data_IF_384995803609
#
_entry.id   IF_384995803609
#
_cell.length_a   1.000
_cell.length_b   1.000
_cell.length_c   1.000
_cell.angle_alpha   90.00
_cell.angle_beta   90.00
_cell.angle_gamma   90.00
#
_symmetry.space_group_name_H-M   'P 1'
#
loop_
_entity.id
_entity.type
_entity.pdbx_description
1 polymer ?
#
# COMPACT_ATOMS: atom_id res chain seq x y z
N UNK A 1 -22.90 -21.50 15.51
CA UNK A 1 -22.10 -21.63 14.54
C UNK A 1 -20.91 -20.37 14.51
N UNK A 2 -19.43 -20.48 14.81
CA UNK A 2 -18.56 -19.26 15.02
C UNK A 2 -19.31 -18.17 13.43
N UNK A 3 -19.58 -17.58 13.51
CA UNK A 3 -19.91 -16.56 12.18
C UNK A 3 -18.06 -16.73 11.33
N UNK A 4 -17.46 -16.96 10.81
CA UNK A 4 -16.59 -16.33 9.92
C UNK A 4 -16.10 -15.03 9.76
N UNK A 5 -14.77 -14.74 10.41
CA UNK A 5 -14.56 -13.09 10.64
C UNK A 5 -14.81 -12.44 8.87
N UNK A 6 -15.22 -11.50 8.54
CA UNK A 6 -15.36 -10.72 8.09
C UNK A 6 -14.24 -10.10 7.43
N UNK A 7 -13.59 -10.65 6.10
CA UNK A 7 -12.16 -9.95 6.01
C UNK A 7 -11.84 -8.54 5.51
N UNK A 8 -10.96 -7.91 5.74
CA UNK A 8 -10.24 -6.80 5.43
C UNK A 8 -10.83 -6.51 4.43
N UNK A 9 -10.44 -7.35 3.39
CA UNK A 9 -10.60 -7.05 1.55
C UNK A 9 -11.10 -8.42 1.01
N UNK A 10 -11.89 -7.81 0.18
CA UNK A 10 -12.80 -9.04 -0.14
C UNK A 10 -12.53 -8.70 -1.91
N UNK A 11 -11.71 -9.51 -2.70
CA UNK A 11 -12.12 -8.82 -4.29
C UNK A 11 -12.51 -10.44 -4.91
N UNK A 12 -13.56 -10.52 -5.25
CA UNK A 12 -14.29 -12.20 -5.97
C UNK A 12 -14.67 -11.74 -7.34
N UNK A 13 -13.81 -12.45 -8.46
CA UNK A 13 -13.91 -12.34 -9.60
C UNK A 13 -13.78 -11.37 -10.39
N UNK A 14 -12.78 -10.40 -9.94
CA UNK A 14 -13.33 -9.16 -10.77
C UNK A 14 -12.29 -8.96 -12.20
N UNK A 15 -12.94 -8.24 -13.15
CA UNK A 15 -12.47 -7.50 -14.23
C UNK A 15 -12.52 -6.32 -13.89
N UNK A 16 -12.29 -5.60 -15.17
CA UNK A 16 -11.84 -4.44 -15.16
C UNK A 16 -10.95 -4.20 -16.85
N UNK A 17 -11.89 -3.77 -17.56
CA UNK A 17 -11.25 -2.85 -18.93
C UNK A 17 -11.82 -1.12 -18.57
N UNK A 18 -10.72 -0.35 -19.22
CA UNK A 18 -11.29 0.69 -19.44
C UNK A 18 -12.21 1.40 -20.41
N UNK A 19 -12.54 0.73 -21.39
CA UNK A 19 -12.99 0.70 -22.55
C UNK A 19 -13.36 -0.87 -23.07
N UNK A 20 -14.82 -0.79 -23.57
CA UNK A 20 -15.75 -1.62 -24.02
C UNK A 20 -15.23 -1.72 -25.69
N UNK A 21 -14.19 -1.23 -26.05
CA UNK A 21 -13.51 -1.44 -27.16
C UNK A 21 -12.59 -2.63 -27.75
N UNK A 22 -12.92 -3.56 -28.15
CA UNK A 22 -12.79 -4.80 -28.74
C UNK A 22 -10.81 -5.04 -28.98
N UNK A 23 -10.57 -3.75 -29.16
CA UNK A 23 -8.74 -3.70 -29.28
C UNK A 23 -8.50 -3.18 -28.15
N UNK A 24 -9.12 -2.89 -26.47
CA UNK A 24 -8.05 -2.62 -25.51
C UNK A 24 -8.37 -3.77 -24.59
N UNK A 25 -7.16 -4.70 -24.27
CA UNK A 25 -7.68 -5.82 -23.84
C UNK A 25 -7.71 -5.25 -22.09
N UNK A 26 -8.53 -6.13 -21.40
CA UNK A 26 -8.67 -6.06 -20.07
C UNK A 26 -7.68 -5.77 -19.10
N UNK A 27 -7.85 -4.89 -18.27
CA UNK A 27 -6.64 -4.68 -17.54
C UNK A 27 -6.51 -5.78 -16.27
N UNK A 28 -7.38 -5.87 -15.69
CA UNK A 28 -7.73 -7.27 -14.81
C UNK A 28 -9.27 -8.15 -15.45
N UNK A 29 -8.24 -9.37 -15.12
CA UNK A 29 -9.46 -10.00 -15.51
C UNK A 29 -9.57 -11.51 -14.49
N UNK A 30 -10.27 -11.96 -14.01
CA UNK A 30 -10.68 -12.90 -12.98
C UNK A 30 -9.78 -12.94 -11.54
N UNK A 31 -9.75 -11.71 -11.40
CA UNK A 31 -8.92 -11.34 -10.11
C UNK A 31 -9.86 -11.91 -8.80
N UNK A 32 -9.31 -12.80 -7.89
CA UNK A 32 -9.77 -13.19 -7.11
C UNK A 32 -8.77 -13.06 -5.73
N UNK A 33 -9.02 -12.25 -4.54
CA UNK A 33 -8.20 -12.17 -3.45
C UNK A 33 -8.94 -11.87 -2.18
N UNK A 34 -8.77 -12.44 -1.38
CA UNK A 34 -8.83 -12.16 -0.28
C UNK A 34 -7.65 -11.49 0.99
N UNK A 35 -7.82 -10.46 1.79
CA UNK A 35 -7.42 -10.21 2.67
C UNK A 35 -8.06 -9.90 4.38
N UNK A 36 -7.62 -10.86 5.10
CA UNK A 36 -7.60 -11.28 6.30
C UNK A 36 -7.59 -9.53 6.99
N UNK A 37 -8.33 -9.50 7.89
CA UNK A 37 -8.18 -7.93 8.92
C UNK A 37 -6.89 -7.96 9.65
N UNK A 38 -6.13 -7.24 9.40
CA UNK A 38 -4.73 -7.15 10.11
C UNK A 38 -4.07 -7.36 9.26
N UNK A 39 -4.03 -8.67 8.14
CA UNK A 39 -2.84 -9.16 7.27
C UNK A 39 -2.42 -7.64 6.49
N UNK A 40 -1.12 -7.75 6.09
CA UNK A 40 -0.36 -7.47 5.51
C UNK A 40 -0.18 -8.08 4.16
N UNK A 41 -0.94 -7.63 2.99
CA UNK A 41 -0.33 -8.11 1.66
C UNK A 41 0.60 -7.16 0.61
N UNK A 42 1.28 -7.76 -0.02
CA UNK A 42 2.14 -6.57 -0.98
C UNK A 42 1.29 -7.53 -2.26
N UNK A 43 1.70 -6.91 -3.57
CA UNK A 43 1.17 -6.60 -4.52
C UNK A 43 2.27 -6.46 -5.50
N UNK A 44 3.03 -7.45 -6.26
CA UNK A 44 4.32 -7.06 -7.03
C UNK A 44 3.31 -7.48 -8.52
N UNK A 45 4.47 -6.78 -9.67
CA UNK A 45 4.26 -7.39 -10.88
C UNK A 45 4.90 -6.34 -11.78
N UNK A 46 4.82 -6.36 -13.13
CA UNK A 46 5.95 -5.73 -13.92
C UNK A 46 4.95 -4.37 -14.07
N UNK A 47 5.67 -3.33 -13.87
CA UNK A 47 5.05 -1.88 -14.67
C UNK A 47 3.42 -1.92 -15.92
N UNK A 48 2.50 -2.02 -15.75
CA UNK A 48 1.37 -1.76 -16.45
C UNK A 48 0.14 -2.90 -16.43
N UNK A 49 1.11 -3.72 -14.88
CA UNK A 49 -0.01 -5.34 -15.02
C UNK A 49 -1.22 -5.00 -13.75
N UNK A 50 -1.59 -3.87 -14.02
CA UNK A 50 -2.88 -2.97 -13.04
C UNK A 50 -2.76 -3.11 -11.99
N UNK A 51 -1.69 -3.25 -11.09
CA UNK A 51 -1.47 -3.26 -9.50
C UNK A 51 -2.37 -1.70 -9.04
N UNK A 52 -1.67 -0.77 -9.60
CA UNK A 52 -2.31 0.44 -9.19
C UNK A 52 -4.17 0.69 -9.32
N UNK A 53 -4.26 -0.36 -10.37
CA UNK A 53 -5.87 -0.14 -10.53
C UNK A 53 -6.33 -0.85 -9.77
N UNK A 54 -5.38 -2.04 -9.55
CA UNK A 54 -6.56 -2.96 -8.42
C UNK A 54 -6.41 -2.21 -6.78
N UNK A 55 -5.54 -1.44 -6.70
CA UNK A 55 -5.71 -0.77 -5.30
C UNK A 55 -6.84 0.86 -5.78
N UNK A 56 -6.94 1.26 -6.89
CA UNK A 56 -8.33 1.64 -6.99
C UNK A 56 -9.67 1.49 -7.18
N UNK A 57 -9.49 0.31 -7.61
CA UNK A 57 -10.91 -0.54 -7.37
C UNK A 57 -10.93 -1.03 -5.88
N UNK A 58 -10.44 -1.35 -4.79
CA UNK A 58 -10.39 -2.09 -3.53
C UNK A 58 -10.73 -0.31 -2.99
N UNK A 59 -10.23 0.51 -3.27
CA UNK A 59 -10.49 1.98 -2.56
C UNK A 59 -12.18 2.43 -3.27
N UNK A 60 -12.55 1.85 -3.74
CA UNK A 60 -13.69 2.29 -4.81
C UNK A 60 -13.79 3.47 -5.51
N UNK A 61 -12.40 3.62 -6.19
CA UNK A 61 -12.25 5.11 -6.71
C UNK A 61 -12.39 4.93 -8.33
N UNK A 62 -12.55 3.51 -8.17
CA UNK A 62 -12.98 2.98 -10.22
C UNK A 62 -14.22 1.86 -9.00
N UNK A 63 -14.98 1.60 -10.75
CA UNK A 63 -16.03 0.25 -10.50
C UNK A 63 -15.04 -0.75 -11.50
N UNK A 64 -15.40 -1.85 -10.78
CA UNK A 64 -15.29 -3.53 -11.76
C UNK A 64 -16.02 -3.15 -12.98
N UNK A 65 -15.47 -3.82 -13.70
CA UNK A 65 -16.71 -4.19 -15.17
C UNK A 65 -17.46 -5.52 -14.57
N UNK A 66 -17.20 -6.55 -14.18
CA UNK A 66 -18.01 -7.59 -13.73
C UNK A 66 -17.00 -7.94 -12.30
N UNK A 67 -17.63 -8.90 -11.40
CA UNK A 67 -17.39 -9.27 -10.11
C UNK A 67 -17.58 -7.95 -8.89
N UNK A 68 -17.10 -8.40 -7.52
CA UNK A 68 -18.00 -7.78 -6.66
C UNK A 68 -16.51 -7.75 -5.80
N UNK A 69 -16.29 -6.34 -5.34
CA UNK A 69 -15.24 -5.51 -4.21
C UNK A 69 -16.16 -5.30 -2.95
N UNK A 70 -15.58 -5.99 -1.47
CA UNK A 70 -15.80 -5.46 -0.15
C UNK A 70 -14.86 -5.09 0.42
N UNK A 71 -14.61 -4.16 1.39
CA UNK A 71 -13.98 -3.82 2.48
C UNK A 71 -14.89 -3.55 3.17
N UNK A 72 -14.51 -4.53 4.29
CA UNK A 72 -14.81 -4.42 5.88
C UNK A 72 -16.02 -5.24 5.59
N UNK A 73 -16.97 -6.01 4.46
CA UNK A 73 -18.02 -6.09 4.19
C UNK A 73 -19.06 -5.06 3.64
N UNK A 74 -18.47 -4.20 3.36
CA UNK A 74 -18.94 -2.96 2.43
C UNK A 74 -18.84 -3.03 1.05
N UNK A 75 -20.14 -3.03 -0.01
CA UNK A 75 -19.79 -3.07 -1.48
C UNK A 75 -19.80 -1.58 -2.18
N UNK A 76 -20.43 -0.58 -1.56
CA UNK A 76 -20.63 0.88 -2.11
C UNK A 76 -19.48 1.56 -2.20
N UNK A 77 -18.62 2.05 -3.35
CA UNK A 77 -18.34 2.53 -3.71
C UNK A 77 -17.44 3.90 -2.48
N UNK A 78 -18.56 4.44 -1.80
CA UNK A 78 -18.19 5.73 -1.13
C UNK A 78 -18.17 5.02 0.06
N UNK A 79 -19.10 3.77 0.54
CA UNK A 79 -18.29 3.05 2.40
C UNK A 79 -17.01 2.17 1.91
N UNK A 80 -16.86 2.04 1.12
CA UNK A 80 -15.54 1.07 0.71
C UNK A 80 -13.91 2.46 0.87
N UNK A 81 -14.41 3.32 0.46
CA UNK A 81 -13.60 4.60 0.52
C UNK A 81 -13.41 4.73 2.15
N UNK A 82 -14.35 5.19 2.92
CA UNK A 82 -14.93 5.40 3.95
C UNK A 82 -14.16 4.75 4.81
N UNK A 83 -13.47 3.25 4.71
CA UNK A 83 -12.33 2.35 5.49
C UNK A 83 -10.86 2.64 5.24
N UNK A 84 -10.85 2.96 3.82
CA UNK A 84 -9.80 3.12 3.39
C UNK A 84 -8.83 4.53 3.44
N UNK A 85 -8.12 4.10 3.89
CA UNK A 85 -6.51 5.59 3.46
C UNK A 85 -5.75 5.47 2.18
N UNK A 86 -5.91 6.47 1.31
CA UNK A 86 -4.83 5.65 0.34
C UNK A 86 -3.61 6.88 0.08
N UNK A 87 -2.37 6.06 0.11
CA UNK A 87 -1.40 6.65 -0.62
C UNK A 87 -1.48 6.26 -1.92
N UNK A 88 -0.86 7.31 -2.78
CA UNK A 88 -1.39 7.24 -4.39
C UNK A 88 0.35 6.73 -4.53
N UNK A 89 0.64 6.02 -5.60
CA UNK A 89 2.03 6.46 -5.91
C UNK A 89 2.64 7.53 -6.79
N UNK A 90 2.12 8.72 -6.40
CA UNK A 90 2.48 10.30 -6.55
C UNK A 90 2.03 11.13 -5.45
N UNK A 91 3.11 12.07 -4.95
CA UNK A 91 3.09 12.26 -3.43
C UNK A 91 1.25 12.88 -3.32
N UNK A 92 1.21 13.73 -4.37
CA UNK A 92 -0.23 14.22 -4.62
C UNK A 92 -0.38 15.32 -3.32
N UNK A 93 0.50 15.91 -2.93
CA UNK A 93 0.64 17.12 -1.84
C UNK A 93 0.12 18.36 -2.29
N UNK A 94 -0.70 18.89 -1.41
CA UNK A 94 -1.36 20.21 -1.67
C UNK A 94 -0.29 21.66 -1.51
N UNK A 95 -0.03 21.79 -2.85
CA UNK A 95 1.17 23.00 -3.09
C UNK A 95 0.97 24.06 -2.28
N UNK A 96 -0.29 24.23 -2.05
CA UNK A 96 -0.54 25.80 -1.22
C UNK A 96 -0.40 25.53 0.74
N UNK A 97 -0.58 24.18 1.02
CA UNK A 97 -0.62 24.47 2.17
C UNK A 97 0.81 24.12 2.64
N UNK A 98 1.17 23.58 3.75
CA UNK A 98 2.71 23.73 4.36
C UNK A 98 2.56 22.20 4.38
N UNK A 99 3.84 21.51 4.92
CA UNK A 99 3.93 19.85 4.82
C UNK A 99 3.09 19.25 6.24
N UNK A 100 2.85 20.29 6.83
CA UNK A 100 2.07 19.78 8.44
C UNK A 100 0.67 19.85 8.03
N UNK A 101 -0.04 21.26 7.46
CA UNK A 101 -1.25 20.92 7.24
C UNK A 101 -1.44 20.39 6.30
N UNK A 102 -0.88 19.81 4.98
CA UNK A 102 -1.02 18.68 3.86
C UNK A 102 -0.97 16.89 5.17
N UNK A 103 -0.36 16.70 5.99
CA UNK A 103 -0.53 15.93 6.75
C UNK A 103 -1.70 15.69 7.79
N UNK A 104 -2.09 17.29 7.89
CA UNK A 104 -3.31 17.41 8.81
C UNK A 104 -4.76 17.07 7.96
N UNK A 105 -4.78 17.20 7.20
CA UNK A 105 -6.01 17.01 5.94
C UNK A 105 -6.93 16.04 6.49
N UNK A 106 -6.52 14.76 6.45
CA UNK A 106 -7.58 13.74 6.92
C UNK A 106 -7.88 14.26 8.27
N UNK A 107 -7.50 14.48 8.99
CA UNK A 107 -8.25 14.99 10.72
C UNK A 107 -8.77 16.05 10.32
N UNK A 108 -8.65 17.13 9.64
CA UNK A 108 -9.51 18.14 9.73
C UNK A 108 -10.82 17.85 8.98
N UNK A 109 -10.48 17.09 7.94
CA UNK A 109 -11.84 16.37 7.27
C UNK A 109 -13.05 15.94 8.04
N UNK A 110 -12.13 15.26 9.37
CA UNK A 110 -13.08 14.38 10.41
C UNK A 110 -13.35 15.77 11.39
N UNK A 111 -13.34 16.67 11.52
CA UNK A 111 -13.25 17.77 12.15
C UNK A 111 -12.51 17.76 13.33
N UNK A 112 -11.26 17.43 13.39
CA UNK A 112 -10.89 17.79 14.45
C UNK A 112 -10.50 19.03 14.26
N UNK A 113 -10.18 20.19 15.28
CA UNK A 113 -9.74 20.99 15.38
C UNK A 113 -8.39 21.34 15.03
N UNK A 114 -8.05 22.56 14.13
CA UNK A 114 -7.12 23.03 13.26
C UNK A 114 -5.90 22.84 14.48
N UNK A 115 -5.39 23.43 15.62
CA UNK A 115 -4.65 23.24 16.76
C UNK A 115 -4.14 21.43 16.77
N UNK A 116 -5.09 20.66 17.10
CA UNK A 116 -5.50 19.41 17.32
C UNK A 116 -4.35 18.40 16.52
N UNK A 117 -4.96 18.91 15.23
CA UNK A 117 -4.63 17.93 13.66
C UNK A 117 -3.32 18.63 13.56
N UNK A 118 -2.80 20.14 13.57
CA UNK A 118 -1.61 20.10 13.44
C UNK A 118 -0.44 19.56 14.13
N UNK A 119 -0.68 19.34 15.50
CA UNK A 119 -0.19 19.49 16.65
C UNK A 119 0.20 17.46 16.56
N UNK A 120 -0.53 16.53 16.03
CA UNK A 120 -0.81 15.14 15.79
C UNK A 120 0.33 15.12 14.22
N UNK A 121 -0.26 16.26 13.81
CA UNK A 121 0.56 15.87 12.25
C UNK A 121 2.35 16.22 12.29
N UNK A 122 2.34 16.84 13.60
CA UNK A 122 3.93 17.68 13.80
C UNK A 122 4.67 16.56 14.10
N UNK A 123 3.89 15.75 15.31
CA UNK A 123 4.29 14.56 15.70
C UNK A 123 5.16 13.37 14.98
N UNK A 124 3.87 12.78 13.96
CA UNK A 124 4.08 12.48 12.92
C UNK A 124 4.96 12.87 11.77
N UNK A 125 5.24 14.23 11.46
CA UNK A 125 5.86 14.35 10.98
C UNK A 125 7.89 14.26 11.10
N UNK A 126 7.76 14.58 12.73
CA UNK A 126 8.94 13.89 13.56
C UNK A 126 9.60 12.61 13.65
N UNK A 127 8.35 11.77 13.55
CA UNK A 127 8.47 10.10 13.42
C UNK A 127 9.29 9.97 12.22
N UNK A 128 8.38 10.63 11.25
CA UNK A 128 9.06 10.39 9.79
C UNK A 128 9.85 10.72 8.92
N UNK A 129 11.20 11.91 10.33
CA UNK A 129 12.29 12.45 10.13
C UNK A 129 12.03 14.16 9.12
N UNK A 130 11.31 14.31 9.06
CA UNK A 130 10.54 15.47 8.58
C UNK A 130 9.95 16.71 9.44
N UNK A 131 10.53 16.64 11.04
CA UNK A 131 9.70 17.72 11.84
C UNK A 131 10.34 18.79 11.68
N UNK A 132 11.87 19.54 11.33
CA UNK A 132 12.48 20.69 10.33
C UNK A 132 11.38 21.26 8.96
N UNK A 133 10.71 20.27 8.44
CA UNK A 133 10.30 20.67 7.73
C UNK A 133 8.67 20.85 7.62
N UNK A 134 8.26 21.16 8.58
CA UNK A 134 6.86 20.72 9.16
C UNK A 134 6.00 22.39 8.86
N UNK A 135 6.73 23.46 8.61
CA UNK A 135 6.61 24.54 7.42
C UNK A 135 6.48 25.14 6.33
N UNK A 136 7.82 24.40 5.79
CA UNK A 136 7.60 24.08 4.43
C UNK A 136 6.86 23.66 3.09
N UNK A 137 6.83 24.18 2.17
CA UNK A 137 6.06 23.74 1.11
C UNK A 137 6.41 23.06 0.41
N UNK A 138 5.21 22.30 0.23
CA UNK A 138 5.96 21.26 -0.96
C UNK A 138 7.47 20.93 -1.73
N UNK A 139 6.99 22.08 -2.81
CA UNK A 139 8.56 22.84 -4.02
C UNK A 139 9.78 22.71 -3.28
N UNK A 140 9.52 22.95 -1.85
CA UNK A 140 10.92 23.02 -0.38
C UNK A 140 11.45 21.64 -0.71
N UNK A 141 11.06 20.53 -1.00
CA UNK A 141 11.02 19.06 -0.44
C UNK A 141 11.70 18.43 -1.62
N UNK A 142 12.86 17.59 -1.18
CA UNK A 142 13.22 16.21 -2.30
C UNK A 142 11.90 15.55 -2.15
N UNK A 143 11.56 14.80 -3.42
CA UNK A 143 10.91 14.09 -4.28
C UNK A 143 10.67 12.83 -3.12
N UNK A 144 11.45 12.16 -2.14
CA UNK A 144 11.39 11.21 -1.04
C UNK A 144 11.34 11.85 0.02
N UNK A 145 11.57 13.44 0.40
CA UNK A 145 10.64 14.14 1.24
C UNK A 145 9.21 14.09 1.10
N UNK A 146 9.02 14.34 0.07
CA UNK A 146 7.46 14.60 -0.08
C UNK A 146 6.57 13.14 -0.42
N UNK A 147 7.45 12.39 -0.58
CA UNK A 147 6.69 10.97 -0.07
C UNK A 147 6.36 10.27 0.85
N UNK A 148 7.38 10.66 1.87
CA UNK A 148 7.47 10.30 3.67
C UNK A 148 6.00 11.47 3.60
N UNK A 149 6.45 12.79 3.30
CA UNK A 149 5.24 13.49 3.83
C UNK A 149 3.43 13.14 3.28
N UNK A 150 3.80 12.23 2.34
CA UNK A 150 2.33 11.68 1.91
C UNK A 150 1.93 10.58 2.52
N UNK A 151 3.71 9.56 2.70
CA UNK A 151 2.73 8.51 3.84
C UNK A 151 2.24 8.66 5.20
N UNK A 152 3.19 9.46 5.81
CA UNK A 152 3.10 10.06 7.21
C UNK A 152 1.08 10.72 7.05
N UNK A 153 0.85 11.34 5.80
CA UNK A 153 -0.87 11.96 5.61
C UNK A 153 -1.56 10.77 5.84
N UNK A 154 -1.24 9.63 4.80
CA UNK A 154 -1.93 8.21 5.17
C UNK A 154 -2.76 7.46 6.22
N UNK A 155 -1.27 7.41 6.41
CA UNK A 155 -1.05 6.93 8.27
C UNK A 155 -1.98 8.01 9.28
N UNK A 156 -2.07 9.15 9.18
CA UNK A 156 -2.89 10.01 10.00
C UNK A 156 -3.84 10.13 9.53
N UNK A 157 -4.79 9.44 8.45
CA UNK A 157 -6.38 9.38 8.37
C UNK A 157 -6.98 8.15 9.31
N UNK A 158 -5.47 7.36 10.21
CA UNK A 158 -6.25 6.43 10.85
C UNK A 158 -7.57 5.50 10.45
N UNK A 159 -6.88 4.76 9.53
CA UNK A 159 -8.14 4.39 8.67
C UNK A 159 -8.00 2.48 8.73
N UNK A 160 -8.88 1.50 8.92
CA UNK A 160 -9.10 0.20 8.90
C UNK A 160 -8.24 -0.48 7.90
N UNK A 161 -7.73 0.20 6.99
CA UNK A 161 -7.09 -0.20 5.72
C UNK A 161 -6.08 0.55 5.18
N UNK A 162 -5.40 0.36 5.18
CA UNK A 162 -3.92 0.81 4.32
C UNK A 162 -3.62 0.79 2.48
N UNK A 163 -3.86 1.51 1.66
CA UNK A 163 -3.56 1.24 0.68
C UNK A 163 -2.73 1.94 0.13
N UNK A 164 -1.48 1.38 -0.14
CA UNK A 164 -0.02 2.26 -0.58
C UNK A 164 -0.21 1.57 -1.94
N UNK A 165 0.33 2.75 -2.89
CA UNK A 165 0.74 2.62 -3.88
C UNK A 165 2.33 2.70 -4.20
N UNK A 166 3.57 2.05 -4.48
CA UNK A 166 4.69 1.84 -4.21
C UNK A 166 5.37 3.48 -3.35
N UNK A 167 5.04 2.88 -1.88
CA UNK A 167 5.18 3.88 -0.74
C UNK A 167 6.40 4.56 -0.33
N UNK A 168 7.61 3.99 -1.30
CA UNK A 168 8.84 3.90 -0.64
C UNK A 168 9.75 3.81 -2.11
N UNK A 169 8.94 3.91 -3.21
CA UNK A 169 10.14 4.17 -4.17
C UNK A 169 10.94 5.00 -4.85
N UNK A 170 10.73 6.49 -4.26
CA UNK A 170 11.44 7.42 -4.42
C UNK A 170 12.31 8.04 -3.50
N UNK A 171 12.87 6.42 -2.41
CA UNK A 171 13.80 6.90 -1.35
C UNK A 171 15.07 6.35 -1.84
N UNK A 172 16.21 6.93 -1.29
CA UNK A 172 17.16 6.34 -1.55
C UNK A 172 17.64 5.18 -0.45
N UNK A 173 18.54 4.33 -0.67
CA UNK A 173 18.60 2.92 0.10
C UNK A 173 18.69 2.84 1.72
N UNK A 174 19.59 4.14 2.19
CA UNK A 174 19.48 3.73 3.67
C UNK A 174 18.31 4.43 3.90
N UNK A 175 17.25 5.69 3.73
CA UNK A 175 16.46 6.02 4.27
C UNK A 175 15.22 5.19 4.07
N UNK A 176 15.26 4.22 2.35
CA UNK A 176 14.25 3.17 2.79
C UNK A 176 14.49 2.28 3.87
N UNK A 177 15.24 1.90 4.08
CA UNK A 177 15.52 1.00 5.15
C UNK A 177 15.34 1.44 6.50
N UNK A 178 15.12 2.39 6.65
CA UNK A 178 15.20 3.20 8.37
C UNK A 178 13.38 3.85 7.58
N UNK A 179 12.78 3.76 6.94
CA UNK A 179 11.22 3.98 6.96
C UNK A 179 10.58 2.75 6.87
N UNK A 180 11.21 2.00 6.51
CA UNK A 180 10.90 0.30 6.30
C UNK A 180 10.60 -0.44 7.74
N UNK A 181 11.54 -0.51 8.59
CA UNK A 181 11.73 -0.07 9.95
C UNK A 181 10.83 0.28 10.79
N UNK A 182 10.64 1.56 10.57
CA UNK A 182 9.82 2.14 11.49
C UNK A 182 7.94 1.86 11.04
N UNK A 183 8.04 2.09 9.68
CA UNK A 183 6.80 1.44 9.51
C UNK A 183 5.89 -0.10 9.93
N UNK A 184 7.15 -0.58 9.51
CA UNK A 184 7.21 -2.05 10.50
C UNK A 184 6.09 -2.19 11.32
N UNK A 185 7.00 -1.19 12.49
CA UNK A 185 6.93 -1.11 13.77
C UNK A 185 5.63 -0.54 14.27
N UNK A 186 5.30 0.35 13.32
CA UNK A 186 3.89 0.95 13.48
C UNK A 186 2.53 0.51 13.18
N UNK A 187 3.18 -0.47 11.90
CA UNK A 187 2.25 -1.75 11.31
C UNK A 187 2.12 -2.58 12.48
N UNK A 188 3.16 -2.98 13.02
CA UNK A 188 2.57 -4.58 14.39
C UNK A 188 1.71 -3.67 15.52
N UNK A 189 1.95 -2.70 15.86
CA UNK A 189 1.28 -2.10 17.20
C UNK A 189 -0.16 -1.74 16.25
N UNK A 190 -0.61 -1.77 15.24
CA UNK A 190 -2.14 -0.78 14.74
C UNK A 190 -3.31 -1.40 14.79
N UNK A 191 -2.53 -2.87 14.39
CA UNK A 191 -4.51 -3.49 14.16
C UNK A 191 -4.48 -3.55 12.35
N UNK A 192 -4.14 -2.37 11.58
CA UNK A 192 -4.43 -1.93 10.56
C UNK A 192 -3.95 -3.26 9.73
N UNK A 193 -5.19 -3.30 8.29
CA UNK A 193 -4.81 -4.12 7.23
C UNK A 193 -4.04 -3.05 6.36
N UNK A 194 -2.74 -3.83 5.90
CA UNK A 194 -2.16 -2.84 4.61
C UNK A 194 -2.27 -3.70 3.41
N UNK A 195 -2.94 -3.44 2.38
CA UNK A 195 -2.53 -3.58 0.94
C UNK A 195 -1.49 -2.67 0.15
N UNK A 196 -0.23 -3.04 0.07
CA UNK A 196 0.39 -2.13 -0.84
C UNK A 196 1.04 -2.79 -2.13
N UNK A 197 1.10 -2.02 -3.57
CA UNK A 197 1.83 -2.21 -4.40
C UNK A 197 3.56 -2.07 -4.76
N UNK A 198 4.47 -2.72 -4.98
CA UNK A 198 5.47 -2.18 -5.20
C UNK A 198 5.99 -3.00 -6.41
N UNK A 199 7.16 -2.78 -6.53
CA UNK A 199 8.26 -3.37 -7.97
C UNK A 199 9.49 -3.96 -6.98
N UNK A 200 9.63 -3.79 -5.75
CA UNK A 200 10.41 -4.15 -4.98
C UNK A 200 10.42 -5.12 -3.92
N UNK A 201 11.16 -6.33 -4.33
CA UNK A 201 10.63 -7.81 -3.55
C UNK A 201 11.35 -8.07 -1.92
N UNK A 202 11.74 -7.36 -1.56
CA UNK A 202 12.77 -6.85 -0.30
C UNK A 202 12.12 -6.40 0.36
N UNK A 203 11.01 -4.73 0.09
CA UNK A 203 10.40 -4.13 0.86
C UNK A 203 8.57 -5.12 0.68
N UNK A 204 8.19 -5.94 -0.72
CA UNK A 204 7.02 -6.89 -0.39
C UNK A 204 7.40 -7.79 0.34
N UNK A 205 8.41 -8.69 0.96
CA UNK A 205 8.81 -9.86 1.89
C UNK A 205 9.04 -9.35 3.79
N UNK A 206 9.49 -8.02 3.42
CA UNK A 206 10.16 -7.29 4.61
C UNK A 206 8.67 -6.18 5.55
N UNK A 207 7.59 -6.30 4.66
CA UNK A 207 6.23 -5.46 4.98
C UNK A 207 5.06 -6.36 5.02
N UNK A 208 5.28 -7.25 4.44
CA UNK A 208 3.68 -8.18 4.55
C UNK A 208 4.03 -9.77 4.87
N UNK A 209 2.71 -10.24 5.68
CA UNK A 209 2.70 -11.32 5.53
C UNK A 209 2.40 -12.84 4.66
N UNK A 210 2.00 -11.58 3.36
CA UNK A 210 1.24 -12.30 2.18
C UNK A 210 2.18 -11.25 1.10
N UNK A 211 2.53 -12.16 -0.17
CA UNK A 211 2.77 -11.58 -1.36
C UNK A 211 2.33 -11.83 -2.72
N UNK A 212 1.65 -11.42 -3.39
CA UNK A 212 1.18 -11.93 -4.81
C UNK A 212 1.82 -11.34 -5.63
N UNK A 213 1.67 -12.08 -6.82
CA UNK A 213 2.37 -11.62 -8.28
C UNK A 213 0.68 -11.25 -9.20
N UNK A 214 0.96 -10.20 -9.51
CA UNK A 214 0.32 -10.06 -10.81
C UNK A 214 0.47 -9.93 -11.90
N UNK A 215 0.08 -10.68 -13.19
CA UNK A 215 0.78 -10.25 -14.01
C UNK A 215 -0.42 -10.69 -15.55
N UNK A 216 -0.50 -10.06 -16.76
CA UNK A 216 -1.36 -9.76 -17.60
C UNK A 216 -2.70 -9.77 -16.90
N UNK A 217 -2.95 -8.77 -15.71
CA UNK A 217 -4.70 -8.92 -14.99
C UNK A 217 -5.01 -10.16 -14.02
N UNK A 218 -4.00 -10.77 -13.94
CA UNK A 218 -4.46 -12.01 -13.15
C UNK A 218 -3.06 -12.29 -11.85
N UNK A 219 -4.05 -12.57 -10.80
CA UNK A 219 -3.08 -13.00 -10.01
C UNK A 219 -2.48 -14.49 -10.33
N UNK A 220 -1.19 -14.62 -10.73
CA UNK A 220 -0.43 -16.12 -10.55
C UNK A 220 0.46 -16.80 -10.10
N UNK A 221 0.56 -15.48 -8.95
CA UNK A 221 1.37 -16.85 -7.63
C UNK A 221 1.06 -15.92 -6.22
N UNK A 222 1.34 -16.41 -5.06
CA UNK A 222 0.93 -16.71 -4.17
C UNK A 222 1.83 -16.89 -3.07
N UNK A 223 2.81 -16.25 -2.35
CA UNK A 223 4.07 -16.53 -1.79
C UNK A 223 4.26 -15.83 -0.04
N UNK A 224 4.28 -16.87 1.15
CA UNK A 224 4.30 -16.08 2.78
C UNK A 224 5.68 -14.82 2.73
N UNK A 225 4.97 -13.73 3.19
CA UNK A 225 6.45 -12.98 3.82
C UNK A 225 6.64 -13.25 4.56
N UNK A 226 7.46 -11.85 5.73
CA UNK A 226 8.39 -12.34 6.22
C UNK A 226 8.33 -11.24 7.40
N UNK A 227 6.67 -10.34 7.50
CA UNK A 227 6.79 -9.13 8.51
C UNK A 227 6.88 -10.16 9.99
N UNK A 228 5.89 -11.02 9.89
CA UNK A 228 5.79 -11.64 11.41
C UNK A 228 6.80 -12.53 11.87
N UNK A 229 7.52 -12.98 10.44
CA UNK A 229 8.96 -13.87 11.15
C UNK A 229 9.94 -12.52 11.14
N UNK A 230 10.45 -11.24 11.27
CA UNK A 230 11.01 -10.48 11.53
C UNK A 230 10.70 -9.86 12.79
N UNK A 231 9.41 -10.14 13.15
CA UNK A 231 9.24 -9.33 14.71
C UNK A 231 9.88 -9.31 15.36
N UNK A 232 10.91 -7.91 16.37
CA UNK A 232 12.01 -8.54 17.22
C UNK A 232 13.54 -8.30 16.53
N UNK A 233 13.44 -8.97 15.32
CA UNK A 233 14.85 -9.13 14.54
C UNK A 233 15.23 -7.83 13.76
N UNK A 234 16.89 -7.38 13.85
CA UNK A 234 17.30 -6.44 13.22
C UNK A 234 17.30 -6.44 11.58
N UNK A 235 17.01 -5.80 10.90
CA UNK A 235 16.93 -5.98 9.11
C UNK A 235 17.86 -6.49 8.87
N UNK A 236 19.22 -6.56 9.23
CA UNK A 236 20.41 -6.69 9.03
C UNK A 236 20.15 -8.69 8.83
N UNK A 237 19.81 -8.88 10.06
CA UNK A 237 19.91 -10.22 10.12
C UNK A 237 18.63 -11.01 9.34
N UNK A 238 17.64 -10.54 8.93
CA UNK A 238 16.11 -10.99 8.10
C UNK A 238 16.79 -10.92 6.98
N UNK A 239 17.34 -10.19 6.52
CA UNK A 239 18.09 -10.11 4.85
C UNK A 239 18.85 -11.18 4.73
N UNK A 240 19.81 -11.57 6.33
CA UNK A 240 21.27 -12.56 6.01
C UNK A 240 20.47 -13.78 6.05
N UNK A 241 19.29 -13.66 6.31
CA UNK A 241 18.50 -15.31 6.79
C UNK A 241 18.34 -16.38 5.16
N UNK A 242 19.02 -17.41 5.46
CA UNK A 242 19.37 -17.98 3.95
C UNK A 242 17.90 -18.45 3.54
N UNK A 243 16.68 -18.47 4.25
CA UNK A 243 15.07 -18.34 4.43
C UNK A 243 14.66 -17.48 2.87
N UNK A 244 15.14 -16.00 3.66
CA UNK A 244 14.49 -14.99 2.88
C UNK A 244 15.30 -14.91 1.63
N UNK A 245 16.91 -15.39 1.53
CA UNK A 245 17.05 -15.08 0.27
C UNK A 245 16.57 -16.41 -0.77
N UNK A 246 15.79 -17.82 -0.44
CA UNK A 246 14.93 -18.53 -0.88
C UNK A 246 13.72 -18.19 -0.96
N UNK A 247 13.13 -17.13 -0.65
CA UNK A 247 11.90 -17.04 -0.85
C UNK A 247 11.82 -15.74 -1.84
N UNK A 248 13.03 -15.00 -1.47
CA UNK A 248 13.21 -13.53 -2.73
C UNK A 248 13.32 -14.04 -3.98
N UNK A 249 14.63 -15.25 -4.33
CA UNK A 249 15.06 -15.99 -5.92
C UNK A 249 13.74 -16.77 -6.21
N UNK A 250 13.13 -17.22 -5.52
CA UNK A 250 11.59 -18.01 -6.37
C UNK A 250 10.77 -16.98 -7.02
N UNK A 251 10.34 -15.69 -5.71
CA UNK A 251 9.78 -14.65 -6.53
C UNK A 251 10.12 -14.23 -7.90
N UNK A 252 11.55 -13.81 -7.41
CA UNK A 252 12.50 -13.17 -8.80
C UNK A 252 12.34 -14.36 -9.78
N UNK A 253 12.65 -15.36 -10.10
CA UNK A 253 12.19 -16.28 -10.85
C UNK A 253 11.11 -16.34 -11.31
N UNK A 254 9.78 -16.27 -11.16
CA UNK A 254 8.87 -15.90 -11.35
C UNK A 254 8.16 -14.94 -11.70
N UNK A 255 8.32 -13.39 -11.49
CA UNK A 255 8.80 -12.36 -11.94
C UNK A 255 9.47 -12.32 -13.62
N UNK A 256 10.57 -13.12 -13.62
CA UNK A 256 11.34 -13.22 -14.67
C UNK A 256 10.66 -14.27 -15.74
N UNK A 257 9.92 -15.86 -15.34
CA UNK A 257 9.40 -16.53 -16.41
C UNK A 257 7.83 -15.87 -16.81
N UNK A 258 7.60 -14.67 -16.40
CA UNK A 258 6.53 -13.69 -17.20
C UNK A 258 7.03 -13.21 -18.19
N UNK A 259 8.10 -12.65 -17.91
CA UNK A 259 8.43 -11.99 -18.86
C UNK A 259 9.20 -12.62 -19.93
N UNK A 260 9.46 -13.97 -19.99
CA UNK A 260 9.48 -15.29 -21.40
C UNK A 260 8.05 -15.26 -21.87
N UNK A 261 7.38 -15.23 -21.17
CA UNK A 261 5.87 -15.82 -21.41
C UNK A 261 5.41 -14.38 -22.71
N UNK A 262 5.59 -13.56 -22.82
CA UNK A 262 4.91 -12.25 -23.17
C UNK A 262 5.96 -11.97 -24.34
N UNK A 263 6.80 -12.86 -24.61
CA UNK A 263 8.14 -12.13 -25.57
C UNK A 263 7.86 -12.89 -26.92
#
# INVERSE_FOLDING_TARGET
MPKTPVPAVAVDHVDLAYSAHPKNPAVLTDVHLTVPTGEHLAVIGRSGCGKSTLLHLIGGLLAPTAGDIRVRGDADPADRLSHCALMPQGDSLLPWFSVRDNVAVPLRNHGVARRVARGRATAMLERCGLGAWATSRPSELSGGMRQRAALARALLADKPVLLADEPLGALDAITRGEIQDWLAELLAGSGATLVMVTHDVDEALLLSERVVLLADGHVVGDWPGWFSRRAGRPRTEVLADPGFAASRTEILRSLGGVAEAVA
#
